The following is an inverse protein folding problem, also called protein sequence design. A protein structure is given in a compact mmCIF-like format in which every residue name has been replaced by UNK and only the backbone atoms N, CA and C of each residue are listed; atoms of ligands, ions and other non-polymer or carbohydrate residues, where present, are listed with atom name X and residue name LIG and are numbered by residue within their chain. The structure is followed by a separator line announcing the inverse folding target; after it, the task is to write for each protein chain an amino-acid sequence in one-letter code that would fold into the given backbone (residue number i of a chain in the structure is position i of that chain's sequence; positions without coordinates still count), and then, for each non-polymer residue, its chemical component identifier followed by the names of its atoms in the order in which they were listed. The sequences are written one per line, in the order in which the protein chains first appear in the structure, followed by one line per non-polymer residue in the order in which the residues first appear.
data_IF_531140285301
#
_entry.id   IF_531140285301
#
_cell.length_a   1.000
_cell.length_b   1.000
_cell.length_c   1.000
_cell.angle_alpha   90.00
_cell.angle_beta   90.00
_cell.angle_gamma   90.00
#
_symmetry.space_group_name_H-M   'P 1'
#
loop_
_entity.id
_entity.type
_entity.pdbx_description
1 polymer ?
#
# COMPACT_ATOMS: atom_id res chain seq x y z
N UNK A 1 0.53 -17.12 -35.54
CA UNK A 1 0.93 -18.08 -34.35
C UNK A 1 2.05 -18.00 -33.07
N UNK A 2 2.32 -16.63 -32.85
CA UNK A 2 3.61 -16.37 -32.12
C UNK A 2 3.21 -15.55 -30.95
N UNK A 3 1.79 -15.43 -30.41
CA UNK A 3 1.10 -14.88 -29.16
C UNK A 3 1.11 -15.90 -28.16
N UNK A 4 1.77 -16.64 -28.16
CA UNK A 4 2.07 -17.83 -26.60
C UNK A 4 3.54 -18.17 -26.32
N UNK A 5 4.07 -16.96 -26.50
CA UNK A 5 5.36 -16.88 -25.61
C UNK A 5 5.26 -15.68 -24.87
N UNK A 6 4.38 -15.51 -23.95
CA UNK A 6 3.57 -14.66 -22.99
C UNK A 6 5.34 -15.29 -22.26
N UNK A 7 6.26 -14.24 -21.74
CA UNK A 7 7.34 -14.43 -20.64
C UNK A 7 5.97 -14.28 -19.25
N UNK A 8 6.10 -15.91 -18.78
CA UNK A 8 5.07 -15.92 -17.39
C UNK A 8 6.29 -15.05 -16.27
N UNK A 9 6.06 -14.12 -16.38
CA UNK A 9 6.70 -13.20 -15.19
C UNK A 9 5.12 -13.82 -14.48
N UNK A 10 6.11 -14.74 -13.21
CA UNK A 10 5.44 -15.39 -12.17
C UNK A 10 5.08 -14.05 -11.63
N UNK A 11 3.68 -13.37 -11.62
CA UNK A 11 3.48 -12.66 -10.88
C UNK A 11 3.60 -12.77 -9.48
N UNK A 12 3.66 -11.93 -8.53
CA UNK A 12 3.75 -11.93 -7.08
C UNK A 12 2.28 -11.79 -6.78
N UNK A 13 1.66 -12.80 -6.16
CA UNK A 13 0.20 -12.87 -5.79
C UNK A 13 0.09 -12.86 -4.34
N UNK A 14 -0.53 -11.92 -3.68
CA UNK A 14 -1.02 -11.99 -2.07
C UNK A 14 -1.82 -11.60 -1.80
N UNK A 15 -2.57 -12.23 -0.37
CA UNK A 15 -3.90 -11.76 -0.58
C UNK A 15 -3.85 -11.53 1.20
N UNK A 16 -4.47 -10.16 1.32
CA UNK A 16 -4.59 -9.24 2.78
C UNK A 16 -6.22 -9.93 3.43
N UNK A 17 -6.03 -10.07 4.71
CA UNK A 17 -6.55 -9.97 5.83
C UNK A 17 -7.01 -9.01 6.56
N UNK A 18 -7.88 -8.34 6.42
CA UNK A 18 -8.66 -7.26 7.70
C UNK A 18 -9.35 -7.75 8.43
N UNK A 19 -9.65 -7.18 10.16
CA UNK A 19 -10.47 -7.08 10.67
C UNK A 19 -10.54 -5.74 11.59
N UNK A 20 -11.87 -5.06 11.45
CA UNK A 20 -12.44 -4.65 12.57
C UNK A 20 -11.95 -4.96 14.18
N UNK A 21 -12.74 -3.99 15.01
CA UNK A 21 -11.94 -4.30 16.24
C UNK A 21 -13.45 -5.02 16.99
N UNK A 22 -13.96 -4.81 16.23
CA UNK A 22 -15.81 -5.83 17.16
C UNK A 22 -15.78 -7.20 16.54
N UNK A 23 -15.05 -6.97 15.63
CA UNK A 23 -14.67 -9.11 14.76
C UNK A 23 -13.83 -9.58 15.14
N UNK A 24 -12.97 -9.34 16.32
CA UNK A 24 -12.09 -9.95 16.98
C UNK A 24 -11.95 -10.26 18.35
N UNK A 25 -11.28 -11.14 19.04
CA UNK A 25 -11.84 -11.68 20.36
C UNK A 25 -11.82 -10.25 21.65
N UNK A 26 -10.43 -9.81 21.29
CA UNK A 26 -9.64 -8.85 22.54
C UNK A 26 -10.30 -7.30 21.72
N UNK A 27 -10.72 -7.11 20.57
CA UNK A 27 -11.14 -5.70 20.66
C UNK A 27 -10.37 -5.29 19.90
N UNK A 28 -8.92 -5.75 19.44
CA UNK A 28 -7.68 -5.32 18.56
C UNK A 28 -8.59 -5.32 17.09
N UNK A 29 -7.44 -4.28 16.28
CA UNK A 29 -7.88 -4.65 14.68
C UNK A 29 -6.69 -5.36 13.55
N UNK A 30 -6.94 -5.93 13.02
CA UNK A 30 -5.89 -6.76 12.26
C UNK A 30 -5.65 -6.26 10.83
N UNK A 31 -4.47 -6.37 10.29
CA UNK A 31 -4.05 -6.10 8.95
C UNK A 31 -3.07 -7.18 8.98
N UNK A 32 -2.99 -8.09 8.16
CA UNK A 32 -2.16 -9.29 7.44
C UNK A 32 -2.69 -9.64 6.34
N UNK A 33 -1.04 -9.89 5.84
CA UNK A 33 -0.55 -10.38 4.46
C UNK A 33 -0.05 -11.56 4.08
N UNK A 34 -0.34 -12.09 3.05
CA UNK A 34 0.13 -12.95 2.72
C UNK A 34 1.32 -13.25 1.41
N UNK A 35 2.25 -13.49 1.14
CA UNK A 35 2.54 -13.65 -0.05
C UNK A 35 2.42 -14.59 -0.69
N UNK A 36 2.03 -15.07 -1.57
CA UNK A 36 2.08 -16.33 -2.14
C UNK A 36 2.44 -16.25 -3.76
N UNK A 37 3.91 -16.33 -3.38
CA UNK A 37 5.10 -17.01 -4.37
C UNK A 37 5.12 -18.16 -5.45
N UNK A 38 4.18 -18.32 -6.38
CA UNK A 38 4.29 -19.88 -6.74
C UNK A 38 4.94 -20.38 -6.90
N UNK A 39 6.37 -20.00 -6.89
CA UNK A 39 7.79 -21.06 -7.13
C UNK A 39 8.90 -20.53 -6.70
N UNK A 40 9.20 -19.66 -6.42
CA UNK A 40 9.86 -18.55 -5.16
C UNK A 40 10.13 -19.12 -3.71
N UNK A 41 11.35 -18.81 -3.45
CA UNK A 41 11.22 -18.89 -1.93
C UNK A 41 12.10 -17.37 -1.92
N UNK A 42 11.22 -16.55 -1.39
CA UNK A 42 11.54 -15.36 -0.80
C UNK A 42 11.62 -14.42 -0.04
N UNK A 43 12.29 -15.12 1.06
CA UNK A 43 12.81 -14.90 2.64
C UNK A 43 12.42 -13.29 3.12
N UNK A 44 11.58 -13.27 3.89
CA UNK A 44 11.70 -11.23 4.39
C UNK A 44 12.32 -11.85 5.66
N UNK A 45 13.05 -10.88 6.35
CA UNK A 45 13.35 -10.48 7.41
C UNK A 45 12.77 -9.50 8.54
N UNK A 46 12.69 -9.77 9.63
CA UNK A 46 11.89 -8.97 10.47
C UNK A 46 12.73 -7.80 11.17
N UNK A 47 12.72 -6.24 10.71
CA UNK A 47 13.95 -5.42 11.09
C UNK A 47 13.22 -4.39 12.16
N UNK A 48 13.84 -4.17 13.18
CA UNK A 48 13.43 -2.51 13.87
C UNK A 48 14.02 -1.34 13.25
N UNK A 49 13.52 -0.23 12.62
CA UNK A 49 13.93 0.61 11.83
C UNK A 49 13.95 1.97 13.00
N UNK A 50 15.13 2.40 13.99
CA UNK A 50 14.76 3.53 14.57
C UNK A 50 14.90 4.96 13.55
N UNK A 51 14.93 6.21 14.35
CA UNK A 51 14.48 7.20 13.58
C UNK A 51 15.79 7.88 13.02
N UNK A 52 16.99 7.16 13.68
CA UNK A 52 18.46 7.97 13.30
C UNK A 52 19.22 7.29 12.11
N UNK A 53 18.47 5.69 11.94
CA UNK A 53 18.62 5.00 10.71
C UNK A 53 18.05 5.20 9.41
N UNK A 54 16.52 5.94 9.64
CA UNK A 54 15.80 6.14 8.57
C UNK A 54 16.64 7.04 7.34
N UNK A 55 16.08 6.94 5.96
CA UNK A 55 16.44 7.79 4.82
C UNK A 55 16.72 9.02 5.29
N UNK A 56 17.33 10.06 5.13
CA UNK A 56 17.20 11.48 4.98
C UNK A 56 16.70 11.64 3.40
N UNK A 57 17.17 11.08 2.14
CA UNK A 57 17.67 11.45 1.05
C UNK A 57 16.88 9.96 0.48
N UNK A 58 15.48 9.70 0.04
CA UNK A 58 15.40 8.28 -0.83
C UNK A 58 15.25 8.29 -2.23
N UNK A 59 15.76 7.20 -2.10
CA UNK A 59 15.69 7.36 -4.01
C UNK A 59 15.10 5.86 -4.39
N UNK A 60 13.70 5.49 -5.18
CA UNK A 60 13.57 3.97 -5.41
C UNK A 60 14.64 3.21 -6.15
N UNK A 61 14.43 2.12 -6.41
CA UNK A 61 15.35 1.14 -6.90
C UNK A 61 14.56 0.71 -8.10
N UNK A 62 13.38 0.86 -8.47
CA UNK A 62 12.42 0.40 -9.58
C UNK A 62 12.48 1.08 -10.80
N UNK A 63 12.09 2.96 -10.21
CA UNK A 63 12.03 3.70 -11.05
C UNK A 63 13.15 5.28 -10.37
N UNK A 64 13.10 6.43 -10.95
CA UNK A 64 13.73 7.56 -10.90
C UNK A 64 13.46 8.30 -10.17
N UNK A 65 12.39 7.68 -9.48
CA UNK A 65 11.93 8.31 -7.92
C UNK A 65 12.59 9.06 -7.23
N UNK A 66 12.77 10.15 -6.86
CA UNK A 66 13.33 10.58 -5.51
C UNK A 66 13.27 11.71 -4.51
N UNK A 67 12.91 11.49 -3.46
CA UNK A 67 12.35 12.65 -2.10
C UNK A 67 13.57 12.65 -1.24
N UNK A 68 13.42 14.42 -0.48
CA UNK A 68 14.06 14.35 0.40
C UNK A 68 12.88 14.37 1.59
N UNK A 69 13.38 13.63 2.55
CA UNK A 69 12.09 12.96 3.58
C UNK A 69 12.43 13.98 4.99
N UNK A 70 11.29 14.17 5.62
CA UNK A 70 11.21 15.30 7.06
C UNK A 70 12.08 14.14 7.68
N UNK A 71 12.76 15.20 8.77
CA UNK A 71 13.23 14.32 9.80
C UNK A 71 12.09 13.26 10.49
N UNK A 72 12.51 11.96 10.14
CA UNK A 72 11.65 10.96 10.98
C UNK A 72 11.71 11.27 12.18
N UNK A 73 10.26 10.88 13.05
CA UNK A 73 9.96 10.92 14.24
C UNK A 73 10.06 9.28 15.08
N UNK A 74 9.20 8.85 14.40
CA UNK A 74 8.47 7.26 14.95
C UNK A 74 9.92 6.24 14.80
N UNK A 75 9.86 5.72 15.59
CA UNK A 75 10.56 4.10 15.09
C UNK A 75 9.30 3.09 14.77
N UNK A 76 9.65 2.30 13.27
CA UNK A 76 8.92 1.30 13.26
C UNK A 76 9.36 -0.27 12.96
N UNK A 77 8.37 -0.99 13.45
CA UNK A 77 8.93 -2.38 12.34
C UNK A 77 8.58 -2.55 11.31
N UNK A 78 9.50 -3.44 10.62
CA UNK A 78 9.35 -3.20 9.23
C UNK A 78 9.63 -5.32 9.00
N UNK A 79 8.87 -5.77 7.67
CA UNK A 79 9.41 -7.19 6.88
C UNK A 79 9.74 -6.46 5.48
N UNK A 80 11.26 -6.03 5.36
CA UNK A 80 11.99 -6.18 4.36
C UNK A 80 12.32 -7.62 3.46
N UNK A 81 12.45 -7.20 2.32
CA UNK A 81 13.06 -8.65 1.77
C UNK A 81 14.48 -8.93 2.10
N UNK A 82 15.09 -10.29 2.35
CA UNK A 82 16.51 -10.83 2.59
C UNK A 82 16.95 -10.24 1.54
N UNK A 83 16.77 -10.62 0.22
CA UNK A 83 17.67 -9.95 -0.57
C UNK A 83 17.46 -8.35 -1.01
N UNK A 84 18.30 -7.56 -1.16
CA UNK A 84 18.10 -6.04 -1.50
C UNK A 84 18.40 -5.35 -2.77
N UNK A 85 17.66 -6.83 -3.62
CA UNK A 85 17.80 -6.03 -5.45
C UNK A 85 17.06 -5.09 -5.37
N UNK A 86 15.38 -5.06 -4.93
CA UNK A 86 14.20 -3.94 -5.16
C UNK A 86 14.36 -3.14 -4.13
N UNK A 87 15.82 -2.97 -3.45
CA UNK A 87 15.55 -1.85 -2.60
C UNK A 87 15.73 -2.24 -1.03
N UNK A 88 14.78 -1.83 -0.43
CA UNK A 88 14.17 -1.40 1.12
C UNK A 88 13.07 -2.47 1.35
N UNK A 89 12.25 -2.53 0.38
CA UNK A 89 10.73 -3.17 0.25
C UNK A 89 10.23 -3.44 1.34
N UNK A 90 9.78 -2.50 2.17
CA UNK A 90 9.38 -2.85 3.46
C UNK A 90 8.15 -3.68 3.79
N UNK A 91 7.43 -4.08 3.02
CA UNK A 91 6.18 -4.79 2.71
C UNK A 91 5.13 -4.39 3.66
N UNK A 92 5.45 -4.44 4.89
CA UNK A 92 4.43 -4.31 6.03
C UNK A 92 5.31 -3.47 7.69
N UNK A 93 4.61 -3.25 8.01
CA UNK A 93 5.28 -2.71 9.55
C UNK A 93 4.16 -1.94 10.65
N UNK A 94 4.72 -1.66 11.78
CA UNK A 94 3.44 -0.86 13.09
C UNK A 94 4.54 -0.15 13.30
N UNK A 95 4.50 1.02 13.55
CA UNK A 95 4.99 2.29 13.93
C UNK A 95 4.91 2.31 15.44
N UNK A 96 5.58 3.36 16.11
CA UNK A 96 5.55 3.57 17.76
C UNK A 96 4.38 4.02 17.81
N UNK A 97 3.42 4.49 17.29
CA UNK A 97 1.98 5.02 17.70
C UNK A 97 1.33 3.99 17.73
N UNK A 98 1.68 2.09 17.31
CA UNK A 98 0.75 1.16 17.01
C UNK A 98 -0.27 1.53 16.01
N UNK A 99 0.15 2.16 14.68
CA UNK A 99 -0.20 2.39 13.43
C UNK A 99 0.62 1.22 12.38
N UNK A 100 -0.24 0.25 12.26
CA UNK A 100 0.37 -0.52 11.41
C UNK A 100 0.05 -0.28 9.66
N UNK A 101 0.54 -0.70 8.96
CA UNK A 101 0.26 -0.32 7.38
C UNK A 101 1.33 -1.86 6.44
N UNK A 102 0.52 -2.20 5.48
CA UNK A 102 0.90 -3.13 4.83
C UNK A 102 -0.10 -2.73 3.41
N UNK A 103 0.60 -3.05 2.10
CA UNK A 103 0.55 -3.09 0.80
C UNK A 103 0.50 -4.50 0.18
N UNK A 104 -0.37 -4.96 -0.73
CA UNK A 104 -0.46 -6.07 -1.82
C UNK A 104 -0.65 -5.56 -2.91
N UNK A 105 -0.04 -6.15 -4.01
CA UNK A 105 -0.05 -5.57 -5.79
C UNK A 105 -1.60 -6.15 -5.93
N UNK A 106 -2.41 -5.10 -6.62
CA UNK A 106 -3.41 -5.30 -7.30
C UNK A 106 -3.21 -5.99 -9.02
N UNK A 107 -4.03 -6.77 -9.28
CA UNK A 107 -3.86 -7.55 -10.51
C UNK A 107 -3.85 -6.80 -11.91
N UNK A 108 -5.06 -5.97 -11.74
CA UNK A 108 -5.29 -5.25 -13.08
C UNK A 108 -6.36 -3.53 -12.07
N UNK A 109 -5.78 -2.85 -13.66
CA UNK A 109 -6.71 -2.01 -13.61
C UNK A 109 -7.58 -2.02 -14.60
N UNK A 110 -8.55 -0.91 -14.98
CA UNK A 110 -9.21 -0.37 -16.05
C UNK A 110 -8.57 0.67 -17.13
N UNK A 111 -8.72 -0.27 -18.46
CA UNK A 111 -7.99 0.68 -19.10
C UNK A 111 -8.19 1.92 -19.81
N UNK A 112 -9.94 2.08 -19.82
CA UNK A 112 -10.48 3.44 -19.76
C UNK A 112 -9.39 4.63 -19.16
N UNK A 113 -9.36 4.27 -17.67
CA UNK A 113 -8.36 4.40 -16.65
C UNK A 113 -7.23 5.23 -16.93
N UNK A 114 -6.76 4.35 -17.29
CA UNK A 114 -5.04 4.63 -18.19
C UNK A 114 -4.64 4.72 -18.62
N UNK A 115 -6.00 5.02 -20.00
CA UNK A 115 -6.08 6.08 -21.29
C UNK A 115 -6.01 7.57 -20.60
N UNK A 116 -6.62 8.05 -19.17
CA UNK A 116 -7.05 9.24 -18.66
C UNK A 116 -6.03 9.82 -17.97
N UNK A 117 -5.72 8.88 -16.99
CA UNK A 117 -4.57 8.73 -16.00
C UNK A 117 -3.61 7.26 -15.86
N UNK A 118 -2.77 7.62 -17.06
CA UNK A 118 -1.47 6.63 -17.06
C UNK A 118 -0.17 6.23 -16.11
N UNK A 119 0.20 5.23 -16.12
CA UNK A 119 0.82 4.40 -14.85
C UNK A 119 2.10 5.85 -15.01
N UNK A 120 3.12 5.85 -14.09
CA UNK A 120 4.16 6.99 -14.12
C UNK A 120 5.49 5.94 -13.88
N UNK A 121 5.23 5.05 -15.18
CA UNK A 121 6.45 4.34 -15.00
C UNK A 121 8.07 4.96 -15.17
N UNK A 122 8.30 6.06 -15.28
CA UNK A 122 9.50 6.60 -15.41
C UNK A 122 9.88 7.27 -13.57
N UNK A 123 9.10 7.03 -13.11
CA UNK A 123 9.34 8.07 -11.40
C UNK A 123 7.95 8.15 -10.52
N UNK A 124 7.32 7.17 -10.79
CA UNK A 124 5.71 6.99 -10.16
C UNK A 124 6.84 6.23 -8.51
N UNK A 125 5.69 6.00 -7.48
CA UNK A 125 6.26 5.10 -6.53
C UNK A 125 5.42 4.10 -6.43
N UNK A 126 5.90 3.12 -6.02
CA UNK A 126 5.77 1.70 -5.83
C UNK A 126 5.14 0.93 -4.98
N UNK A 127 4.93 -0.17 -4.45
CA UNK A 127 4.62 -0.90 -3.23
C UNK A 127 5.62 -1.41 -2.22
N UNK A 128 7.12 -1.01 -2.99
CA UNK A 128 7.98 -1.16 -2.20
C UNK A 128 8.84 0.23 -1.47
N UNK A 129 8.02 1.41 -1.75
CA UNK A 129 8.65 2.24 -1.18
C UNK A 129 7.41 2.72 -0.42
N UNK A 130 6.57 2.50 -0.19
CA UNK A 130 5.10 2.96 0.30
C UNK A 130 5.52 3.04 1.99
N UNK A 131 6.44 1.59 2.83
CA UNK A 131 6.39 1.42 4.18
C UNK A 131 7.33 2.50 4.42
N UNK A 132 8.35 3.26 3.96
CA UNK A 132 9.46 3.56 4.18
C UNK A 132 8.71 5.28 4.10
N UNK A 133 8.26 5.45 3.15
CA UNK A 133 7.61 6.90 2.98
C UNK A 133 6.51 7.65 3.54
N UNK A 134 5.63 6.38 4.48
CA UNK A 134 4.61 6.60 4.80
C UNK A 134 4.47 6.65 6.35
N UNK A 135 4.83 5.05 6.88
CA UNK A 135 4.86 4.96 8.25
C UNK A 135 5.72 5.73 9.44
N UNK A 136 6.94 6.22 9.00
CA UNK A 136 7.38 6.66 10.43
C UNK A 136 6.67 8.31 10.80
N UNK A 137 5.73 8.98 9.89
CA UNK A 137 5.33 9.68 9.86
C UNK A 137 3.98 10.27 10.31
N UNK A 138 3.51 9.07 10.07
CA UNK A 138 1.76 9.25 10.23
C UNK A 138 1.26 8.72 11.93
N UNK A 139 0.22 9.39 12.28
CA UNK A 139 -0.13 9.25 13.42
C UNK A 139 -1.76 8.48 13.47
N UNK A 140 -2.29 8.14 12.83
CA UNK A 140 -3.27 7.03 12.72
C UNK A 140 -3.41 6.76 11.92
N UNK A 141 -4.43 5.67 11.03
CA UNK A 141 -4.89 5.20 9.81
C UNK A 141 -5.57 5.97 9.38
N UNK A 142 -6.33 6.89 9.33
CA UNK A 142 -7.06 7.86 8.10
C UNK A 142 -5.12 8.65 8.46
N UNK A 143 -4.50 9.05 8.99
CA UNK A 143 -3.24 9.95 8.34
C UNK A 143 -2.54 9.07 7.60
N UNK A 144 -2.68 7.69 7.55
CA UNK A 144 -1.67 6.75 6.53
C UNK A 144 -2.45 6.70 5.08
N UNK A 145 -3.99 7.30 5.27
CA UNK A 145 -5.06 6.95 3.71
C UNK A 145 -4.12 8.42 3.34
N UNK A 146 -4.67 9.42 3.90
CA UNK A 146 -3.90 10.37 4.06
C UNK A 146 -2.66 11.02 3.04
N UNK A 147 -1.52 10.65 4.24
CA UNK A 147 -0.34 10.97 3.69
C UNK A 147 0.24 10.21 2.05
N UNK A 148 -0.10 9.15 2.16
CA UNK A 148 0.06 8.17 0.99
C UNK A 148 -1.13 8.53 -0.41
N UNK A 149 -2.14 9.13 -0.12
CA UNK A 149 -2.94 9.83 -1.24
C UNK A 149 -2.22 10.64 -1.45
N UNK A 150 -1.79 11.79 -0.61
CA UNK A 150 -0.79 13.16 -1.27
C UNK A 150 0.03 12.35 -2.13
N UNK A 151 0.94 11.47 -1.57
CA UNK A 151 2.22 11.45 -3.03
C UNK A 151 1.66 10.76 -4.04
N UNK A 152 1.14 9.65 -4.06
CA UNK A 152 0.10 9.41 -5.43
C UNK A 152 -0.11 10.65 -6.70
N UNK A 153 -1.33 11.71 -5.36
CA UNK A 153 -1.43 12.36 -6.14
C UNK A 153 -0.66 13.56 -6.98
N UNK A 154 1.07 13.58 -6.48
CA UNK A 154 1.89 14.39 -6.70
C UNK A 154 2.81 13.71 -7.73
N UNK A 155 3.16 12.23 -7.20
CA UNK A 155 4.40 11.67 -7.97
C UNK A 155 3.39 10.85 -8.94
N UNK A 156 2.76 9.69 -8.42
CA UNK A 156 1.84 9.05 -9.54
C UNK A 156 2.54 7.13 -8.51
N UNK A 157 1.71 6.67 -9.36
CA UNK A 157 2.41 4.96 -9.25
C UNK A 157 2.70 4.44 -10.61
N UNK A 158 3.68 3.86 -10.73
CA UNK A 158 3.85 2.66 -11.70
C UNK A 158 3.22 1.80 -12.13
N UNK A 159 2.48 1.35 -11.02
CA UNK A 159 1.56 -0.06 -10.62
C UNK A 159 0.05 -0.10 -9.61
N UNK A 160 -0.58 -0.67 -10.61
CA UNK A 160 -1.59 -0.92 -8.92
C UNK A 160 -1.64 -1.60 -7.57
N UNK A 161 -1.77 -1.09 -6.83
CA UNK A 161 -1.33 -1.60 -5.91
C UNK A 161 -2.94 -1.19 -4.83
N UNK A 162 -2.81 -2.05 -3.58
CA UNK A 162 -3.77 -1.97 -2.56
C UNK A 162 -3.19 -1.88 -1.50
N UNK A 163 -3.76 -1.11 -0.46
CA UNK A 163 -2.90 -0.84 1.19
C UNK A 163 -3.61 -1.17 2.02
N UNK A 164 -3.55 -1.40 3.00
CA UNK A 164 -4.41 -1.22 4.20
C UNK A 164 -3.45 -0.72 5.17
N UNK A 165 -3.98 0.32 5.97
CA UNK A 165 -4.03 0.52 7.20
C UNK A 165 -4.59 0.08 8.13
N UNK A 166 -3.96 0.54 10.06
CA UNK A 166 -5.15 0.14 10.58
C UNK A 166 -4.29 1.05 11.87
N UNK A 167 -4.89 1.49 12.77
CA UNK A 167 -4.66 1.86 14.23
C UNK A 167 -5.52 1.07 15.83
N UNK A 168 -5.64 1.73 16.84
CA UNK A 168 -6.41 1.12 17.37
C UNK A 168 -7.88 1.26 18.13
N UNK A 169 -8.31 1.93 16.84
CA UNK A 169 -9.97 2.37 16.44
C UNK A 169 -10.64 1.63 15.30
N UNK A 170 -9.20 1.77 14.40
CA UNK A 170 -9.85 1.49 13.06
C UNK A 170 -8.99 0.99 11.65
N UNK A 171 -9.64 0.54 10.38
CA UNK A 171 -8.87 -0.06 9.66
C UNK A 171 -9.69 0.41 8.41
N UNK A 172 -8.60 1.31 7.46
CA UNK A 172 -8.37 1.69 6.47
C UNK A 172 -8.10 0.59 5.06
N UNK A 173 -9.26 0.41 4.31
CA UNK A 173 -8.11 -0.19 2.88
C UNK A 173 -8.28 0.64 1.73
N UNK A 174 -7.64 0.70 1.20
CA UNK A 174 -6.67 1.68 0.17
C UNK A 174 -6.41 1.47 -1.63
N UNK A 175 -7.21 1.72 -2.14
CA UNK A 175 -6.74 0.83 -3.51
C UNK A 175 -6.26 2.51 -4.82
N UNK A 176 -5.35 1.90 -5.67
CA UNK A 176 -4.57 2.99 -6.92
C UNK A 176 -5.55 2.62 -7.67
N UNK A 177 -6.01 3.92 -8.43
CA UNK A 177 -6.84 3.67 -9.70
C UNK A 177 -6.29 4.93 -10.52
N UNK A 178 -6.05 4.33 -11.28
CA UNK A 178 -4.64 5.11 -12.26
C UNK A 178 -3.48 5.05 -11.71
N UNK A 179 -2.83 5.85 -12.52
CA UNK A 179 -1.71 6.27 -12.23
C UNK A 179 -1.34 7.24 -10.89
N UNK A 180 -2.37 8.51 -10.89
CA UNK A 180 -2.34 9.51 -9.36
C UNK A 180 -3.88 9.52 -8.52
N UNK A 181 -4.74 8.97 -9.35
CA UNK A 181 -6.13 8.30 -8.21
C UNK A 181 -6.06 7.30 -7.22
N UNK A 182 -6.72 7.69 -6.39
CA UNK A 182 -7.18 6.71 -5.58
C UNK A 182 -8.15 6.27 -4.24
N UNK A 183 -8.83 5.68 -4.01
CA UNK A 183 -10.02 5.39 -3.44
C UNK A 183 -9.77 4.76 -2.44
N UNK A 184 -10.23 5.14 -0.69
CA UNK A 184 -10.05 4.28 -0.04
C UNK A 184 -11.56 3.81 1.21
N UNK A 185 -11.84 2.90 1.96
CA UNK A 185 -12.67 2.58 2.35
C UNK A 185 -12.73 2.10 4.01
N UNK A 186 -13.23 2.61 4.85
CA UNK A 186 -13.28 2.16 6.46
C UNK A 186 -13.48 0.88 6.57
N UNK A 187 -13.24 -0.24 6.33
CA UNK A 187 -13.49 -1.47 7.13
C UNK A 187 -14.85 -1.19 8.34
N UNK A 188 -16.01 -1.75 8.45
CA UNK A 188 -17.22 -1.79 9.58
C UNK A 188 -16.34 -2.32 10.93
N UNK A 189 -16.41 -1.92 12.10
CA UNK A 189 -15.91 -2.52 12.74
C UNK A 189 -16.32 -3.98 13.42
N UNK A 190 -17.02 -4.28 13.14
CA UNK A 190 -17.47 -5.56 13.20
C UNK A 190 -17.60 -6.39 12.20
N UNK A 191 -16.63 -5.98 10.72
CA UNK A 191 -16.36 -6.67 9.64
C UNK A 191 -15.28 -7.33 10.11
N UNK A 192 -14.59 -8.58 9.03
CA UNK A 192 -13.60 -8.59 8.13
C UNK A 192 -13.72 -8.92 7.04
N UNK A 193 -12.67 -8.75 6.24
CA UNK A 193 -12.51 -8.51 4.45
C UNK A 193 -11.07 -9.50 4.41
N UNK A 194 -11.41 -10.36 2.83
CA UNK A 194 -10.14 -10.80 2.64
C UNK A 194 -9.93 -10.32 0.78
N UNK A 195 -8.92 -9.75 0.81
CA UNK A 195 -8.58 -8.79 -0.25
C UNK A 195 -7.25 -9.69 -1.05
N UNK A 196 -7.85 -10.30 -2.21
CA UNK A 196 -6.97 -10.93 -3.32
C UNK A 196 -6.23 -10.13 -4.22
N UNK A 197 -5.77 -9.93 -5.10
CA UNK A 197 -5.19 -9.57 -6.19
C UNK A 197 -5.76 -8.76 -7.26
N UNK A 198 -6.70 -8.27 -6.76
CA UNK A 198 -7.76 -7.41 -7.41
C UNK A 198 -8.53 -6.21 -6.98
N UNK A 199 -8.88 -5.47 -7.73
CA UNK A 199 -10.05 -4.57 -6.88
C UNK A 199 -11.16 -4.99 -6.26
N UNK A 200 -11.33 -4.81 -5.29
CA UNK A 200 -12.13 -5.35 -4.15
C UNK A 200 -13.14 -4.30 -3.37
N UNK A 201 -12.93 -3.04 -3.99
CA UNK A 201 -13.63 -1.72 -3.50
C UNK A 201 -14.76 -1.95 -4.56
N UNK A 202 -16.34 -2.30 -4.05
CA UNK A 202 -17.41 -2.21 -4.79
C UNK A 202 -18.48 -1.11 -4.21
N UNK A 203 -19.29 -0.59 -4.79
CA UNK A 203 -20.12 0.78 -4.46
C UNK A 203 -19.76 1.89 -3.73
N UNK A 204 -18.97 2.11 -4.59
CA UNK A 204 -17.82 3.45 -3.63
C UNK A 204 -19.16 4.57 -3.27
N UNK A 205 -19.07 5.04 -2.02
CA UNK A 205 -19.99 6.29 -1.59
C UNK A 205 -19.38 7.47 -1.44
N UNK A 206 -18.89 8.12 -2.30
CA UNK A 206 -18.25 9.80 -2.27
C UNK A 206 -18.95 10.50 -1.28
N UNK A 207 -19.79 10.38 -1.02
CA UNK A 207 -20.82 11.48 0.16
C UNK A 207 -20.39 10.82 1.46
N UNK A 208 -19.56 9.62 1.59
CA UNK A 208 -19.88 8.84 3.01
C UNK A 208 -18.81 9.27 4.16
N UNK A 209 -18.78 9.40 5.04
CA UNK A 209 -17.85 9.52 6.24
C UNK A 209 -16.85 8.60 6.29
N UNK A 210 -17.22 7.62 5.54
CA UNK A 210 -16.08 6.05 5.75
C UNK A 210 -15.46 5.80 4.46
N UNK A 211 -15.16 6.71 3.86
CA UNK A 211 -14.67 6.84 2.24
C UNK A 211 -13.79 8.28 2.17
N UNK A 212 -12.95 7.98 1.43
CA UNK A 212 -12.28 8.73 1.06
C UNK A 212 -11.56 8.65 -0.57
N UNK A 213 -11.10 9.72 -1.15
CA UNK A 213 -10.48 9.83 -2.45
C UNK A 213 -9.96 10.71 -2.77
N UNK A 214 -8.94 10.65 -4.05
CA UNK A 214 -8.49 11.42 -4.89
C UNK A 214 -9.20 12.97 -5.11
N UNK A 215 -8.81 14.03 -5.12
CA UNK A 215 -10.32 14.78 -5.45
C UNK A 215 -10.41 14.62 -7.41
N UNK A 216 -10.95 15.07 -7.69
CA UNK A 216 -11.74 14.70 -8.76
C UNK A 216 -12.06 13.53 -9.26
N UNK A 217 -11.80 12.43 -8.44
CA UNK A 217 -12.04 10.33 -8.89
C UNK A 217 -13.26 10.94 -9.52
N UNK A 218 -14.58 11.17 -8.73
CA UNK A 218 -15.91 11.52 -8.93
C UNK A 218 -16.26 11.62 -10.35
N UNK A 219 -15.42 12.44 -10.72
CA UNK A 219 -15.54 12.97 -12.19
C UNK A 219 -15.04 11.76 -13.81
N UNK A 220 -14.40 11.19 -13.67
CA UNK A 220 -13.80 10.32 -14.27
C UNK A 220 -14.28 9.04 -14.14
#
# INVERSE_FOLDING_TARGET
YSWLKGDHNMQHTCTMFLAGKNATIDGSTIVCREEDYGNAFDPQRFALVKPERQPRKYQSKTTDFKIDLPVPKLKYTSTPDADDKDGIFGAGGINGLNVAMSATETITTNARILAIDPYNTLSGIGEEDFVTLVLPYIKSAQDGVKKLGSLLEKYGTYEANAIAFSDNNEVWYMETIGGHHWAAVKIPDNAYVIAPNRFNITNFDFDSPNTMSSPNLKQW
#
